data_IF_610992399209
#
_entry.id   IF_610992399209
#
_cell.length_a   1.000
_cell.length_b   1.000
_cell.length_c   1.000
_cell.angle_alpha   90.00
_cell.angle_beta   90.00
_cell.angle_gamma   90.00
#
_symmetry.space_group_name_H-M   'P 1'
#
loop_
_entity.id
_entity.type
_entity.pdbx_description
1 polymer ?
#
# COMPACT_ATOMS: atom_id res chain seq x y z
N UNK A 1 -9.51 32.67 -12.75
CA UNK A 1 -9.02 31.36 -11.50
C UNK A 1 -9.44 30.37 -11.82
N UNK A 2 -8.35 29.37 -13.16
CA UNK A 2 -8.76 28.36 -13.36
C UNK A 2 -9.25 26.98 -12.39
N UNK A 3 -10.33 26.53 -12.01
CA UNK A 3 -10.68 25.66 -10.91
C UNK A 3 -9.62 24.59 -10.60
N UNK A 4 -8.40 24.20 -10.36
CA UNK A 4 -7.91 22.75 -9.48
C UNK A 4 -8.69 22.75 -9.09
N UNK A 5 -8.48 21.10 -9.30
CA UNK A 5 -9.06 20.34 -7.63
C UNK A 5 -8.21 20.52 -6.57
N UNK A 6 -8.80 20.63 -5.08
CA UNK A 6 -7.91 20.63 -4.33
C UNK A 6 -6.96 19.35 -3.85
N UNK A 7 -6.12 19.25 -3.31
CA UNK A 7 -5.56 18.42 -3.07
C UNK A 7 -5.85 17.82 -1.85
N UNK A 8 -5.96 16.38 -1.57
CA UNK A 8 -6.31 16.08 -0.13
C UNK A 8 -5.48 13.98 0.20
N UNK A 9 -5.58 13.98 1.53
CA UNK A 9 -5.24 12.54 1.66
C UNK A 9 -3.36 12.56 1.82
N UNK A 10 -3.34 11.61 1.28
CA UNK A 10 -1.46 11.16 0.97
C UNK A 10 -0.82 11.91 -0.23
N UNK A 11 -1.25 12.69 -0.96
CA UNK A 11 -0.80 13.49 -1.63
C UNK A 11 -0.68 15.03 -1.15
N UNK A 12 -1.82 15.71 -0.06
CA UNK A 12 -1.41 16.65 0.64
C UNK A 12 -0.69 16.27 1.56
N UNK A 13 -0.25 15.41 2.17
CA UNK A 13 0.79 15.23 2.92
C UNK A 13 2.09 15.11 2.77
N UNK A 14 2.38 14.88 1.12
CA UNK A 14 3.74 14.53 0.95
C UNK A 14 3.52 15.90 0.29
N UNK A 15 3.08 16.68 -0.08
CA UNK A 15 3.36 18.26 -0.68
C UNK A 15 3.67 18.92 0.63
N UNK A 16 2.58 18.91 1.66
CA UNK A 16 2.56 20.02 3.09
C UNK A 16 4.00 19.59 3.93
N UNK A 17 4.62 18.30 3.74
CA UNK A 17 5.67 17.97 4.40
C UNK A 17 6.61 18.04 3.52
N UNK A 18 6.58 18.12 1.95
CA UNK A 18 7.67 18.06 1.55
C UNK A 18 8.87 17.11 1.01
N UNK A 19 7.93 15.37 1.13
CA UNK A 19 8.06 14.51 1.22
C UNK A 19 7.68 13.37 0.49
N UNK A 20 7.77 13.67 -0.79
CA UNK A 20 7.72 12.58 -2.18
C UNK A 20 8.13 11.60 -1.89
N UNK A 21 7.19 9.80 -1.84
CA UNK A 21 7.89 8.98 -1.86
C UNK A 21 8.46 8.45 -3.26
N UNK A 22 9.82 7.67 -3.07
CA UNK A 22 10.26 7.43 -4.21
C UNK A 22 9.67 6.40 -5.39
N UNK A 23 8.59 6.09 -4.93
CA UNK A 23 8.02 5.00 -5.64
C UNK A 23 6.63 5.69 -5.66
N UNK A 24 6.26 6.96 -5.36
CA UNK A 24 4.93 7.88 -5.77
C UNK A 24 4.00 7.43 -4.74
N UNK A 25 2.90 7.74 -4.97
CA UNK A 25 1.60 7.20 -4.81
C UNK A 25 0.66 6.15 -5.49
N UNK A 26 0.14 5.20 -5.09
CA UNK A 26 -0.78 4.59 -5.64
C UNK A 26 -1.86 5.09 -6.00
N UNK A 27 -2.20 5.60 -5.34
CA UNK A 27 -3.88 6.96 -5.47
C UNK A 27 -3.40 8.17 -4.88
N UNK A 28 -3.83 8.79 -6.06
CA UNK A 28 -3.56 10.57 -6.09
C UNK A 28 -5.13 11.11 -5.66
N UNK A 29 -5.47 12.41 -4.78
CA UNK A 29 -6.89 11.98 -4.02
C UNK A 29 -6.90 13.55 -4.46
N UNK A 30 -8.30 13.85 -4.81
CA UNK A 30 -8.35 15.68 -5.09
C UNK A 30 -9.97 15.78 -4.59
N UNK A 31 -10.47 16.74 -4.88
CA UNK A 31 -11.37 17.29 -4.15
C UNK A 31 -11.95 17.93 -5.23
N UNK A 32 -13.46 17.69 -5.84
CA UNK A 32 -13.96 18.07 -7.06
C UNK A 32 -15.56 18.19 -7.22
N UNK A 33 -15.88 18.43 -8.38
CA UNK A 33 -17.41 18.67 -8.47
C UNK A 33 -17.96 17.01 -8.41
N UNK A 34 -17.60 16.67 -8.97
CA UNK A 34 -17.94 14.89 -9.30
C UNK A 34 -17.04 13.88 -8.85
N UNK A 35 -17.64 12.51 -8.53
CA UNK A 35 -17.03 11.89 -7.97
C UNK A 35 -16.51 11.03 -9.58
N UNK A 36 -14.64 10.70 -9.41
CA UNK A 36 -14.09 9.93 -10.39
C UNK A 36 -13.15 9.74 -10.45
N UNK A 37 -12.98 8.12 -11.08
CA UNK A 37 -11.59 7.96 -10.68
C UNK A 37 -11.32 7.56 -11.79
N UNK A 38 -9.99 7.42 -12.52
CA UNK A 38 -9.08 7.25 -13.47
C UNK A 38 -8.01 6.71 -13.16
N UNK A 39 -7.47 5.67 -13.87
CA UNK A 39 -6.12 4.70 -14.14
C UNK A 39 -5.42 5.42 -15.08
N UNK A 40 -4.27 5.58 -14.85
CA UNK A 40 -3.28 6.71 -16.07
C UNK A 40 -2.29 5.28 -16.05
N UNK A 41 -2.28 4.78 -15.62
CA UNK A 41 -0.99 2.88 -15.58
C UNK A 41 -0.21 3.06 -14.23
N UNK A 42 0.88 4.16 -13.78
CA UNK A 42 1.41 4.44 -12.79
C UNK A 42 0.81 4.49 -11.55
N UNK A 43 -0.37 5.57 -11.46
CA UNK A 43 -0.89 5.66 -10.22
C UNK A 43 -2.62 5.85 -10.88
N UNK A 44 -3.41 6.01 -10.05
CA UNK A 44 -4.36 5.66 -9.91
C UNK A 44 -5.16 7.69 -9.42
N UNK A 45 -5.44 7.99 -10.23
CA UNK A 45 -6.03 9.52 -9.94
C UNK A 45 -7.51 9.46 -9.23
N UNK A 46 -8.12 9.84 -7.95
CA UNK A 46 -9.59 9.74 -7.43
C UNK A 46 -9.92 11.18 -7.07
N UNK A 47 -10.79 11.33 -7.77
CA UNK A 47 -11.72 12.78 -7.79
C UNK A 47 -12.99 12.50 -6.57
N UNK A 48 -12.77 12.86 -5.12
CA UNK A 48 -13.91 12.96 -4.22
C UNK A 48 -14.82 14.18 -4.33
N UNK A 49 -15.86 14.55 -4.24
CA UNK A 49 -16.69 15.07 -4.15
C UNK A 49 -16.86 16.44 -2.84
N UNK A 50 -16.78 17.37 -2.50
CA UNK A 50 -16.87 18.54 -1.60
C UNK A 50 -17.29 18.22 -0.53
N UNK A 51 -17.98 17.47 0.01
CA UNK A 51 -18.27 16.91 1.23
C UNK A 51 -17.90 16.28 1.81
N UNK A 52 -16.71 15.40 1.62
CA UNK A 52 -15.68 14.60 1.72
C UNK A 52 -14.46 15.30 1.64
N UNK A 53 -14.35 16.79 1.90
CA UNK A 53 -13.24 17.26 1.70
C UNK A 53 -12.89 17.30 3.46
N UNK A 54 -11.43 16.46 3.74
CA UNK A 54 -11.03 16.34 5.18
C UNK A 54 -11.04 17.42 6.26
N UNK A 55 -10.85 18.81 5.62
CA UNK A 55 -10.19 19.31 6.93
C UNK A 55 -8.86 20.09 6.69
N UNK A 56 -8.81 21.30 7.18
CA UNK A 56 -7.26 22.17 7.55
C UNK A 56 -6.07 21.09 8.06
N UNK A 57 -6.72 20.62 9.01
CA UNK A 57 -5.14 19.80 10.06
C UNK A 57 -4.71 18.57 9.37
N UNK A 58 -3.48 18.31 9.66
CA UNK A 58 -2.54 17.04 9.11
C UNK A 58 -3.39 15.94 9.30
N UNK A 59 -3.93 15.97 10.88
CA UNK A 59 -4.65 14.92 11.43
C UNK A 59 -5.87 14.59 10.33
N UNK A 60 -6.33 15.36 9.85
CA UNK A 60 -7.67 14.92 9.15
C UNK A 60 -7.28 14.47 7.72
N UNK A 61 -5.89 15.12 7.01
CA UNK A 61 -5.40 14.28 5.81
C UNK A 61 -5.02 13.32 5.93
N UNK A 62 -4.18 12.98 7.10
CA UNK A 62 -3.73 11.44 7.52
C UNK A 62 -5.13 10.68 8.02
N UNK A 63 -6.01 11.03 8.78
CA UNK A 63 -6.99 10.33 8.53
C UNK A 63 -7.95 9.66 7.16
N UNK A 64 -7.62 10.78 6.06
CA UNK A 64 -8.35 10.43 5.28
C UNK A 64 -7.16 9.60 4.14
N UNK A 65 -6.21 9.50 4.50
CA UNK A 65 -5.18 8.54 3.95
C UNK A 65 -5.66 7.12 4.03
N UNK A 66 -5.30 6.99 5.71
CA UNK A 66 -5.75 5.67 6.36
C UNK A 66 -7.35 5.34 6.07
N UNK A 67 -8.03 6.29 5.41
CA UNK A 67 -9.25 5.54 5.47
C UNK A 67 -10.02 4.86 3.93
N UNK A 68 -9.08 6.04 2.98
CA UNK A 68 -9.73 6.41 1.78
C UNK A 68 -8.66 5.58 0.69
N UNK A 69 -7.14 5.39 1.28
CA UNK A 69 -6.33 4.86 0.05
C UNK A 69 -5.19 3.92 0.68
N UNK A 70 -4.75 3.28 -0.57
CA UNK A 70 -3.92 2.18 0.17
C UNK A 70 -2.63 2.91 1.28
N UNK A 71 -2.59 2.41 2.32
CA UNK A 71 -1.07 3.20 3.01
C UNK A 71 0.14 2.95 2.39
N UNK A 72 0.63 3.99 2.43
CA UNK A 72 2.41 3.74 1.85
C UNK A 72 2.94 4.47 3.03
N UNK A 73 3.40 3.33 3.53
CA UNK A 73 4.39 3.55 4.89
C UNK A 73 5.84 4.12 4.54
N UNK A 74 6.33 4.64 3.15
CA UNK A 74 7.30 5.53 2.93
C UNK A 74 6.76 7.01 3.51
N UNK A 75 5.57 7.38 2.46
CA UNK A 75 4.85 8.45 2.86
C UNK A 75 4.79 8.77 4.57
N UNK A 76 4.28 7.88 5.10
CA UNK A 76 4.23 8.03 6.68
C UNK A 76 5.38 8.19 7.28
N UNK A 77 6.05 7.04 6.96
CA UNK A 77 7.68 7.31 7.76
C UNK A 77 8.22 8.48 7.28
N UNK A 78 8.11 9.31 6.59
CA UNK A 78 8.48 10.94 6.13
C UNK A 78 7.92 11.80 6.87
N UNK A 79 6.90 11.44 6.58
CA UNK A 79 5.89 12.36 7.62
C UNK A 79 6.30 12.53 9.00
N UNK A 80 6.09 11.44 9.52
CA UNK A 80 6.54 11.22 10.69
C UNK A 80 7.61 11.88 11.45
N UNK A 81 8.82 11.26 10.35
CA UNK A 81 10.21 12.07 10.64
C UNK A 81 10.78 13.91 10.97
N UNK A 82 9.18 14.32 9.60
CA UNK A 82 9.69 15.67 9.60
C UNK A 82 8.29 16.25 10.32
N UNK A 83 7.82 15.89 10.89
CA UNK A 83 6.07 16.30 11.60
C UNK A 83 6.45 16.05 12.91
N UNK A 84 7.21 15.14 13.30
CA UNK A 84 7.07 14.40 15.08
C UNK A 84 5.83 13.84 15.18
N UNK A 85 5.40 13.82 16.67
CA UNK A 85 4.56 13.02 17.09
C UNK A 85 3.04 14.10 17.50
N UNK A 86 3.50 15.38 17.57
CA UNK A 86 2.42 16.36 18.37
C UNK A 86 1.19 16.03 17.62
N UNK A 87 1.30 16.02 16.33
CA UNK A 87 -0.39 15.63 15.85
C UNK A 87 -0.70 14.35 15.76
N UNK A 88 -0.20 13.02 15.87
CA UNK A 88 -0.86 12.25 16.00
C UNK A 88 -1.18 12.20 17.66
N UNK A 89 -0.30 12.63 18.55
CA UNK A 89 -0.36 12.44 20.21
C UNK A 89 -1.85 13.40 20.28
N UNK A 90 -1.77 14.61 19.71
CA UNK A 90 -3.01 15.29 19.85
C UNK A 90 -4.37 14.56 19.41
N UNK A 91 -4.50 13.89 18.26
CA UNK A 91 -5.27 13.56 17.32
C UNK A 91 -5.84 12.15 18.47
N UNK A 92 -5.25 11.23 18.56
CA UNK A 92 -5.64 10.20 20.03
C UNK A 92 -5.90 10.95 21.20
N UNK A 93 -5.52 12.06 21.82
CA UNK A 93 -5.88 12.47 23.08
C UNK A 93 -7.45 13.08 22.86
N UNK A 94 -7.56 13.21 21.25
CA UNK A 94 -9.16 14.53 21.22
C UNK A 94 -9.88 13.29 20.65
N UNK A 95 -9.63 11.94 20.20
CA UNK A 95 -10.53 11.28 19.63
C UNK A 95 -9.83 9.81 20.18
N UNK A 96 -9.73 9.61 21.32
CA UNK A 96 -9.06 8.21 21.88
C UNK A 96 -10.44 6.70 21.28
N UNK A 97 -11.34 6.92 20.88
CA UNK A 97 -12.19 5.90 20.40
C UNK A 97 -12.18 5.83 18.57
N UNK A 98 -11.76 6.67 18.18
CA UNK A 98 -11.73 6.16 16.89
C UNK A 98 -10.74 5.42 16.31
N UNK A 99 -10.70 4.39 15.61
CA UNK A 99 -10.60 3.39 14.84
C UNK A 99 -9.40 4.07 14.42
N UNK A 100 -9.27 5.08 13.92
CA UNK A 100 -8.18 6.22 12.87
C UNK A 100 -7.16 6.65 13.74
N UNK A 101 -7.14 7.26 14.82
CA UNK A 101 -6.65 7.68 15.57
C UNK A 101 -5.54 6.98 15.83
N UNK A 102 -6.40 5.74 16.44
CA UNK A 102 -5.64 4.28 17.10
C UNK A 102 -4.77 3.48 16.04
N UNK A 103 -5.16 3.48 14.62
CA UNK A 103 -4.34 3.19 13.63
C UNK A 103 -2.71 3.90 13.93
N UNK A 104 -3.09 5.35 13.73
CA UNK A 104 -2.49 6.28 13.33
C UNK A 104 -1.56 6.04 14.29
N UNK A 105 -1.83 6.47 15.56
CA UNK A 105 -0.63 6.25 16.86
C UNK A 105 0.09 5.09 16.46
N UNK A 106 -0.86 3.55 16.60
CA UNK A 106 0.36 2.24 16.26
C UNK A 106 1.66 2.79 15.07
N UNK A 107 0.89 3.16 13.48
CA UNK A 107 1.74 3.27 12.50
C UNK A 107 2.86 3.95 12.47
N UNK A 108 2.85 5.31 13.71
CA UNK A 108 3.66 6.33 14.26
C UNK A 108 5.04 5.24 14.98
N UNK A 109 4.91 4.06 15.77
CA UNK A 109 5.13 4.49 17.21
C UNK A 109 6.23 2.86 16.05
N UNK A 110 5.39 2.49 15.42
CA UNK A 110 5.57 1.34 14.54
C UNK A 110 6.85 1.81 13.47
N UNK A 111 6.70 2.92 12.94
CA UNK A 111 7.59 3.47 11.76
C UNK A 111 9.08 4.00 12.75
N UNK A 112 8.62 4.96 13.61
CA UNK A 112 9.84 5.89 13.97
C UNK A 112 10.39 4.97 15.41
N UNK A 113 9.46 4.24 16.31
CA UNK A 113 10.55 3.40 17.22
C UNK A 113 10.25 4.35 18.37
N UNK A 114 9.54 5.49 18.54
CA UNK A 114 9.34 6.72 19.20
C UNK A 114 7.82 6.26 19.84
N UNK A 115 7.77 5.83 20.75
CA UNK A 115 6.36 5.95 22.03
C UNK A 115 5.79 7.05 22.11
N UNK A 116 4.54 6.82 21.71
CA UNK A 116 3.12 7.85 22.39
C UNK A 116 2.64 7.37 23.49
N UNK A 117 1.90 8.79 24.25
CA UNK A 117 1.64 8.43 25.40
C UNK A 117 -0.16 7.92 25.29
N UNK A 118 -0.65 6.79 25.48
CA UNK A 118 -1.81 6.37 25.71
C UNK A 118 -2.70 7.27 26.11
N UNK A 119 -3.43 7.90 26.07
CA UNK A 119 -4.79 8.12 26.72
C UNK A 119 -5.83 7.28 27.93
N UNK A 120 -6.36 7.62 28.62
CA UNK A 120 -6.63 6.55 29.80
C UNK A 120 -7.73 6.38 29.57
N UNK A 121 -8.60 7.22 28.40
CA UNK A 121 -10.48 6.55 28.29
C UNK A 121 -10.22 6.04 26.74
N UNK A 122 -9.01 5.31 26.42
CA UNK A 122 -8.73 4.97 24.95
C UNK A 122 -9.62 3.56 25.38
N UNK A 123 -10.56 3.12 24.27
CA UNK A 123 -11.16 2.17 24.27
C UNK A 123 -11.95 1.33 22.94
N UNK A 124 -12.13 0.86 22.70
CA UNK A 124 -12.62 0.04 21.47
C UNK A 124 -12.43 -1.80 21.04
N UNK A 125 -12.59 -2.50 19.93
CA UNK A 125 -12.40 -3.41 19.87
C UNK A 125 -11.05 -3.57 19.07
N UNK A 126 -10.75 -4.40 19.25
CA UNK A 126 -9.06 -4.79 18.35
C UNK A 126 -9.82 -4.62 16.41
N UNK A 127 -9.06 -3.62 15.96
CA UNK A 127 -9.24 -3.54 14.44
C UNK A 127 -8.13 -3.75 14.02
N UNK A 128 -7.56 -4.51 12.65
CA UNK A 128 -6.70 -4.52 11.67
C UNK A 128 -5.58 -2.85 11.47
N UNK A 129 -4.81 -2.94 11.44
CA UNK A 129 -3.97 -1.95 10.87
C UNK A 129 -4.11 -1.66 9.44
N UNK A 130 -3.91 -2.51 8.50
CA UNK A 130 -4.21 -2.74 7.41
C UNK A 130 -5.50 -2.69 6.79
N UNK A 131 -5.65 -2.13 5.97
CA UNK A 131 -7.52 -2.50 5.02
C UNK A 131 -6.88 -3.58 4.29
N UNK A 132 -7.08 -5.01 4.45
CA UNK A 132 -6.93 -6.41 3.28
C UNK A 132 -7.15 -5.86 2.10
N UNK A 133 -8.50 -4.91 1.73
CA UNK A 133 -9.20 -5.03 0.52
C UNK A 133 -8.00 -3.61 -0.44
N UNK A 134 -7.14 -3.18 0.09
CA UNK A 134 -6.31 -1.69 -0.17
C UNK A 134 -5.16 -1.88 -0.33
N UNK A 135 -4.32 -2.66 1.09
CA UNK A 135 -3.12 -3.37 1.06
C UNK A 135 -3.02 -5.17 1.32
N UNK A 136 -1.96 -5.46 0.53
CA UNK A 136 -1.31 -6.99 1.20
C UNK A 136 -1.15 -7.10 2.16
N UNK A 137 -2.08 -7.65 3.22
CA UNK A 137 -1.90 -7.78 4.82
C UNK A 137 -1.48 -9.08 5.38
N UNK A 138 -0.85 -8.81 6.54
CA UNK A 138 -0.59 -10.84 7.06
C UNK A 138 -2.14 -11.05 7.39
N UNK A 139 -2.12 -12.66 7.25
CA UNK A 139 -3.36 -13.31 7.28
C UNK A 139 -3.87 -13.48 9.26
N UNK A 140 -4.38 -12.08 9.91
CA UNK A 140 -5.18 -12.15 10.88
C UNK A 140 -5.88 -13.42 11.38
N UNK A 141 -6.05 -14.48 11.08
CA UNK A 141 -6.51 -15.82 11.28
C UNK A 141 -5.68 -16.31 11.70
N UNK A 142 -4.28 -16.65 11.31
CA UNK A 142 -3.50 -17.76 11.76
C UNK A 142 -2.10 -17.05 12.72
N UNK A 143 -2.13 -16.17 12.82
CA UNK A 143 -1.05 -15.30 13.14
C UNK A 143 -1.32 -13.72 13.84
N UNK A 144 -2.38 -13.62 14.68
CA UNK A 144 -3.26 -12.38 15.22
C UNK A 144 -2.21 -11.91 16.00
N UNK A 145 -1.43 -10.29 15.82
CA UNK A 145 -0.47 -9.76 16.94
C UNK A 145 -1.43 -8.78 17.35
N UNK A 146 -1.96 -9.05 18.64
CA UNK A 146 -2.71 -7.85 19.41
C UNK A 146 -1.45 -6.86 19.66
N UNK A 147 -1.68 -5.44 19.28
CA UNK A 147 -1.24 -4.57 20.85
C UNK A 147 -2.38 -3.56 21.48
N UNK A 148 -1.67 -4.29 22.73
CA UNK A 148 -3.49 -3.85 23.62
C UNK A 148 -3.30 -2.61 23.90
N UNK A 149 -2.11 -1.50 23.66
CA UNK A 149 -2.04 -0.34 24.05
C UNK A 149 -3.18 0.56 23.25
N UNK A 150 -2.70 0.02 21.83
CA UNK A 150 -3.74 1.10 20.58
C UNK A 150 -4.93 0.17 20.47
N UNK A 151 -5.43 -1.20 21.07
CA UNK A 151 -6.45 -1.74 20.76
C UNK A 151 -6.71 -2.05 18.80
N UNK A 152 -5.58 -2.24 18.83
CA UNK A 152 -5.14 -2.90 16.83
C UNK A 152 -4.25 -4.54 16.84
N UNK A 153 -5.06 -5.02 15.42
CA UNK A 153 -4.72 -6.41 15.43
C UNK A 153 -3.20 -5.83 14.62
N UNK A 154 -1.87 -5.97 14.87
CA UNK A 154 -1.02 -5.84 13.65
C UNK A 154 -1.34 -7.03 12.79
N UNK A 155 -1.44 -6.59 11.51
CA UNK A 155 -1.45 -7.42 10.05
C UNK A 155 -0.78 -6.62 9.43
N UNK A 156 0.63 -6.02 9.84
CA UNK A 156 1.20 -6.14 8.75
C UNK A 156 2.52 -6.85 8.48
N UNK A 157 2.54 -6.86 6.52
CA UNK A 157 3.56 -8.38 6.16
C UNK A 157 4.80 -8.68 6.50
N UNK A 158 5.21 -7.63 7.79
CA UNK A 158 6.49 -7.72 7.97
C UNK A 158 6.87 -7.03 9.03
N UNK A 159 8.10 -6.49 9.16
CA UNK A 159 8.25 -6.24 11.01
C UNK A 159 8.90 -4.45 10.12
N UNK A 160 8.80 -3.45 11.72
CA UNK A 160 9.61 -2.38 11.52
C UNK A 160 11.19 -2.14 10.60
N UNK A 161 11.63 -3.16 10.27
CA UNK A 161 12.85 -3.23 9.24
C UNK A 161 12.94 -3.61 8.26
N UNK A 162 11.66 -4.38 8.02
CA UNK A 162 11.77 -4.60 6.63
C UNK A 162 9.58 -5.09 6.30
N UNK A 163 9.24 -4.05 5.74
CA UNK A 163 7.29 -4.54 5.92
C UNK A 163 6.60 -4.12 4.27
N UNK A 164 6.74 -4.74 3.79
CA UNK A 164 6.23 -4.53 2.29
C UNK A 164 4.71 -4.32 2.07
N UNK A 165 4.45 -2.85 2.03
CA UNK A 165 3.32 -2.17 2.08
C UNK A 165 2.70 -2.14 0.56
N UNK A 166 2.84 -3.32 -0.16
CA UNK A 166 1.95 -3.25 -1.24
C UNK A 166 0.30 -2.79 -1.29
N UNK A 167 0.03 -1.91 -2.40
CA UNK A 167 -1.40 -1.95 -2.34
C UNK A 167 -1.70 -2.57 -3.61
N UNK A 168 -3.18 -3.36 -3.36
CA UNK A 168 -3.75 -4.07 -3.78
C UNK A 168 -4.48 -3.56 -5.17
N UNK A 169 -3.77 -3.38 -6.29
CA UNK A 169 -4.40 -2.76 -7.90
C UNK A 169 -5.32 -3.90 -7.98
N UNK A 170 -6.69 -3.66 -9.08
CA UNK A 170 -7.25 -4.29 -9.99
C UNK A 170 -6.52 -5.85 -10.76
N UNK A 171 -5.46 -5.21 -11.11
CA UNK A 171 -4.40 -6.43 -11.71
C UNK A 171 -3.78 -7.27 -10.77
N UNK A 172 -3.46 -6.84 -9.86
CA UNK A 172 -2.90 -7.64 -8.76
C UNK A 172 -3.75 -8.60 -8.05
N UNK A 173 -5.28 -8.46 -7.77
CA UNK A 173 -5.60 -8.71 -7.38
C UNK A 173 -6.51 -9.88 -8.44
N UNK A 174 -6.72 -9.49 -9.66
CA UNK A 174 -6.81 -10.30 -10.79
C UNK A 174 -5.55 -11.76 -10.73
N UNK A 175 -4.66 -11.20 -11.18
CA UNK A 175 -3.33 -11.89 -10.43
C UNK A 175 -3.45 -13.13 -9.58
N UNK A 176 -3.70 -12.68 -8.21
CA UNK A 176 -4.13 -13.77 -7.39
C UNK A 176 -4.96 -14.85 -7.66
N UNK A 177 -6.17 -13.97 -8.23
CA UNK A 177 -7.60 -14.87 -9.02
C UNK A 177 -7.40 -15.62 -10.02
N UNK A 178 -5.54 -15.69 -10.45
CA UNK A 178 -6.09 -16.45 -11.66
C UNK A 178 -5.61 -17.95 -11.14
N UNK A 179 -6.54 -18.87 -12.07
CA UNK A 179 -6.29 -20.47 -11.35
C UNK A 179 -5.64 -21.30 -12.83
N UNK A 180 -4.17 -21.08 -12.12
CA UNK A 180 -3.09 -21.62 -13.02
C UNK A 180 -3.84 -23.01 -13.14
N UNK A 181 -4.07 -23.81 -11.92
CA UNK A 181 -4.14 -25.23 -12.24
C UNK A 181 -5.33 -25.94 -13.40
N UNK A 182 -6.41 -24.92 -13.65
CA UNK A 182 -7.67 -24.95 -14.35
C UNK A 182 -7.31 -24.66 -15.56
N UNK A 183 -6.63 -23.69 -15.90
CA UNK A 183 -5.83 -22.93 -16.96
C UNK A 183 -4.79 -23.98 -17.41
N UNK A 184 -4.31 -25.01 -17.17
CA UNK A 184 -3.00 -25.74 -17.00
C UNK A 184 -4.34 -27.09 -17.83
N UNK A 185 -4.83 -27.13 -16.63
CA UNK A 185 -5.58 -28.34 -17.34
C UNK A 185 -6.84 -28.21 -18.50
N UNK A 186 -7.09 -27.50 -18.77
CA UNK A 186 -7.41 -26.57 -19.82
C UNK A 186 -6.80 -26.90 -21.55
N UNK A 187 -5.65 -26.47 -21.34
CA UNK A 187 -4.51 -26.54 -21.99
C UNK A 187 -4.00 -27.86 -22.74
N UNK A 188 -4.51 -28.51 -21.48
CA UNK A 188 -3.67 -30.14 -21.81
C UNK A 188 -5.11 -31.04 -22.61
N UNK A 189 -6.08 -30.75 -22.10
CA UNK A 189 -7.76 -31.03 -22.91
C UNK A 189 -7.57 -30.64 -23.99
N UNK A 190 -7.02 -29.49 -24.64
CA UNK A 190 -6.76 -29.06 -26.22
C UNK A 190 -5.65 -29.52 -26.96
N UNK A 191 -4.60 -29.51 -26.42
CA UNK A 191 -3.00 -29.84 -27.27
C UNK A 191 -2.49 -31.38 -26.96
N UNK A 192 -2.98 -31.87 -25.43
CA UNK A 192 -2.14 -33.25 -25.14
C UNK A 192 -0.75 -32.60 -24.22
N UNK A 193 -1.01 -33.48 -23.30
CA UNK A 193 0.18 -33.56 -22.28
C UNK A 193 1.44 -33.66 -22.90
N UNK A 194 1.61 -34.56 -23.98
CA UNK A 194 2.54 -35.05 -24.93
C UNK A 194 3.48 -33.66 -25.65
N UNK A 195 2.63 -32.80 -26.38
CA UNK A 195 2.48 -31.95 -26.91
C UNK A 195 3.24 -30.79 -26.40
N UNK A 196 2.97 -30.38 -25.22
CA UNK A 196 3.22 -29.75 -24.02
C UNK A 196 4.40 -29.87 -23.12
N UNK A 197 4.59 -31.30 -23.13
CA UNK A 197 6.20 -31.58 -22.32
C UNK A 197 6.89 -31.25 -23.96
N UNK A 198 6.86 -31.39 -25.31
CA UNK A 198 8.04 -31.00 -25.57
C UNK A 198 7.84 -29.71 -26.31
N UNK A 199 6.95 -29.08 -25.88
CA UNK A 199 7.17 -27.46 -26.42
C UNK A 199 7.64 -26.92 -24.87
N UNK A 200 7.45 -27.55 -23.90
CA UNK A 200 8.05 -26.93 -22.03
C UNK A 200 9.45 -27.29 -22.59
N UNK A 201 10.22 -28.51 -23.00
CA UNK A 201 11.28 -28.73 -23.41
C UNK A 201 12.27 -27.72 -24.83
N UNK A 202 11.78 -27.44 -25.41
CA UNK A 202 11.86 -26.85 -26.50
C UNK A 202 12.42 -25.11 -26.07
N UNK A 203 11.24 -24.53 -25.09
CA UNK A 203 11.14 -23.19 -24.93
C UNK A 203 12.59 -23.24 -23.76
N UNK A 204 12.50 -24.19 -22.61
CA UNK A 204 13.25 -24.30 -21.69
C UNK A 204 14.82 -24.16 -22.54
N UNK A 205 15.27 -24.85 -23.67
CA UNK A 205 16.77 -25.39 -24.31
C UNK A 205 16.24 -24.00 -25.28
N UNK A 206 15.90 -22.99 -25.80
CA UNK A 206 15.72 -21.93 -26.01
C UNK A 206 15.98 -20.73 -25.49
N UNK A 207 15.62 -20.75 -24.81
CA UNK A 207 15.73 -19.74 -23.33
C UNK A 207 17.05 -19.88 -22.77
N UNK A 208 17.83 -21.42 -22.39
CA UNK A 208 19.62 -21.45 -22.07
C UNK A 208 20.06 -20.65 -23.36
N UNK A 209 19.65 -21.27 -24.74
CA UNK A 209 20.56 -20.56 -25.44
C UNK A 209 20.66 -18.88 -25.77
N UNK A 210 19.66 -18.21 -25.40
CA UNK A 210 19.52 -16.55 -25.09
C UNK A 210 20.16 -16.23 -24.19
N UNK A 211 19.92 -17.42 -22.72
CA UNK A 211 20.89 -16.56 -21.76
C UNK A 211 21.83 -16.40 -21.84
N UNK A 212 22.85 -17.41 -22.60
CA UNK A 212 24.38 -17.99 -22.88
C UNK A 212 24.24 -16.61 -24.17
N UNK A 213 23.53 -16.25 -24.47
CA UNK A 213 24.33 -15.06 -26.21
C UNK A 213 24.53 -13.86 -25.06
N UNK A 214 23.19 -13.73 -24.13
CA UNK A 214 23.10 -12.64 -23.37
C UNK A 214 24.06 -12.16 -22.50
N UNK A 215 24.86 -13.33 -22.15
CA UNK A 215 26.11 -13.13 -20.76
C UNK A 215 27.26 -12.51 -22.09
N UNK A 216 27.57 -14.24 -23.36
CA UNK A 216 28.53 -13.26 -24.42
C UNK A 216 28.44 -12.32 -24.93
N UNK A 217 27.27 -11.68 -25.12
CA UNK A 217 27.34 -10.20 -25.63
C UNK A 217 27.74 -9.17 -24.43
N UNK A 218 27.35 -9.09 -22.98
CA UNK A 218 27.68 -8.32 -22.08
C UNK A 218 29.68 -8.24 -21.86
N UNK A 219 29.92 -9.73 -21.87
CA UNK A 219 30.91 -9.64 -21.56
C UNK A 219 32.36 -9.41 -23.19
N UNK A 220 31.79 -9.27 -24.18
CA UNK A 220 32.24 -8.72 -25.16
C UNK A 220 32.67 -6.94 -25.14
N UNK A 221 31.90 -6.78 -24.14
CA UNK A 221 31.74 -4.95 -23.85
C UNK A 221 32.34 -4.17 -23.32
N UNK A 222 33.00 -5.22 -21.91
CA UNK A 222 33.79 -4.88 -20.75
C UNK A 222 35.33 -5.37 -21.09
N UNK A 223 35.67 -5.54 -22.68
CA UNK A 223 37.17 -5.68 -22.83
C UNK A 223 37.67 -4.28 -24.12
N UNK A 224 37.06 -2.94 -24.26
CA UNK A 224 37.95 -2.43 -24.77
C UNK A 224 38.31 -0.63 -24.04
#
# INVERSE_FOLDING_TARGET
MAGGNMICGGLWLAENFEVEPFGGLAVRSYIGTNRRTTDIGPYITEIYPPQMYPGEKIADHLQFHIRHEPINLELLSRVFNVGGSWFVQEWVNNKPTSQYARRAAFLYEFLTGEDLVQPPDLRGSYIPVLDSDRNLAASVVENEIRISKWKVINNMPGTRFFCPAIPLSKRLVEAFNYNISRHYDEIIEEFGAELLSRSASWLTTRESRASFDAEISQKGCTSG
#
